data_IF_535455341606
#
_entry.id   IF_535455341606
#
_cell.length_a   1.000
_cell.length_b   1.000
_cell.length_c   1.000
_cell.angle_alpha   90.00
_cell.angle_beta   90.00
_cell.angle_gamma   90.00
#
_symmetry.space_group_name_H-M   'P 1'
#
loop_
_entity.id
_entity.type
_entity.pdbx_description
1 polymer ?
#
# COMPACT_ATOMS: atom_id res chain seq x y z
N UNK A 1 -5.50 7.01 15.79
CA UNK A 1 -6.85 8.03 15.31
C UNK A 1 -6.35 9.60 15.91
N UNK A 2 -5.56 9.64 16.58
CA UNK A 2 -4.63 10.82 17.09
C UNK A 2 -4.12 12.34 16.19
N UNK A 3 -3.44 11.17 15.42
CA UNK A 3 -2.58 12.14 14.23
C UNK A 3 -3.87 12.45 13.15
N UNK A 4 -5.10 11.82 13.23
CA UNK A 4 -5.99 12.33 12.28
C UNK A 4 -6.43 13.77 12.67
N UNK A 5 -6.96 13.50 13.90
CA UNK A 5 -7.10 14.63 14.72
C UNK A 5 -6.59 16.24 15.15
N UNK A 6 -5.32 15.85 14.77
CA UNK A 6 -4.37 16.65 15.09
C UNK A 6 -4.40 17.32 13.91
N UNK A 7 -4.36 17.01 12.59
CA UNK A 7 -4.24 17.18 11.28
C UNK A 7 -5.44 17.80 10.65
N UNK A 8 -6.63 17.27 11.16
CA UNK A 8 -7.73 18.11 10.86
C UNK A 8 -7.64 19.73 11.62
N UNK A 9 -7.10 19.48 12.90
CA UNK A 9 -7.28 20.70 13.68
C UNK A 9 -6.34 21.98 13.19
N UNK A 10 -5.48 21.27 12.31
CA UNK A 10 -4.72 22.57 11.91
C UNK A 10 -4.90 22.37 9.78
N UNK A 11 -5.79 21.96 9.89
CA UNK A 11 -6.88 22.30 8.74
C UNK A 11 -5.85 22.43 7.24
N UNK A 12 -5.18 21.42 7.43
CA UNK A 12 -4.76 20.97 6.12
C UNK A 12 -5.20 20.27 5.00
N UNK A 13 -4.80 21.00 3.91
CA UNK A 13 -5.52 20.58 2.55
C UNK A 13 -6.01 18.89 2.44
N UNK A 14 -4.27 18.46 2.51
CA UNK A 14 -4.85 16.80 2.16
C UNK A 14 -3.51 15.98 3.59
N UNK A 15 -3.83 14.76 3.94
CA UNK A 15 -3.33 14.20 4.99
C UNK A 15 -2.82 12.72 4.44
N UNK A 16 -1.55 12.57 4.25
CA UNK A 16 -1.39 11.61 3.37
C UNK A 16 -0.34 10.77 4.46
N UNK A 17 -1.54 8.97 4.14
CA UNK A 17 -0.95 8.00 5.04
C UNK A 17 -0.17 7.48 4.31
N UNK A 18 1.11 7.04 4.41
CA UNK A 18 2.20 5.93 3.35
C UNK A 18 2.74 5.37 4.05
N UNK A 19 2.56 4.12 3.61
CA UNK A 19 3.57 2.98 4.40
C UNK A 19 4.89 3.08 4.26
N UNK A 20 5.54 2.84 5.55
CA UNK A 20 6.84 2.89 5.29
C UNK A 20 7.80 2.16 4.46
N UNK A 21 8.99 2.65 3.59
CA UNK A 21 9.87 1.63 3.33
C UNK A 21 10.90 0.91 4.64
N UNK A 22 11.60 0.26 4.31
CA UNK A 22 12.40 -0.25 4.98
C UNK A 22 13.97 -0.74 4.46
N UNK A 23 13.89 0.73 4.28
CA UNK A 23 15.86 1.31 3.49
C UNK A 23 16.68 1.88 4.85
N UNK A 24 17.73 1.54 3.93
CA UNK A 24 19.32 2.25 5.10
C UNK A 24 18.98 0.77 6.14
N UNK A 25 19.24 1.84 7.75
CA UNK A 25 18.92 1.47 9.10
C UNK A 25 18.14 0.40 9.25
N UNK A 26 16.85 1.02 8.85
CA UNK A 26 15.52 -0.04 9.43
C UNK A 26 16.09 -1.16 8.13
N UNK A 27 16.39 -1.70 7.17
CA UNK A 27 16.73 -2.80 6.72
C UNK A 27 17.06 -3.67 7.48
N UNK A 28 18.25 -3.40 8.30
CA UNK A 28 19.19 -4.41 9.13
C UNK A 28 18.17 -4.45 10.60
N UNK A 29 17.00 -3.62 10.96
CA UNK A 29 16.02 -3.82 11.70
C UNK A 29 14.58 -4.37 11.70
N UNK A 30 14.69 -4.95 10.71
CA UNK A 30 13.03 -4.50 9.43
C UNK A 30 11.93 -4.87 10.28
N UNK A 31 11.86 -6.10 10.64
CA UNK A 31 10.99 -6.33 11.31
C UNK A 31 10.61 -5.70 13.18
N UNK A 32 11.73 -4.55 13.69
CA UNK A 32 11.46 -3.81 14.79
C UNK A 32 10.71 -2.00 14.22
N UNK A 33 11.21 -2.01 12.42
CA UNK A 33 10.62 -0.51 12.09
C UNK A 33 9.24 -0.86 11.63
N UNK A 34 9.09 -1.91 10.45
CA UNK A 34 8.29 -1.87 9.65
C UNK A 34 7.24 -2.81 9.95
N UNK A 35 5.82 -2.26 9.99
CA UNK A 35 4.75 -3.40 10.53
C UNK A 35 4.60 -4.24 9.72
N UNK A 36 3.38 -5.41 9.83
CA UNK A 36 2.68 -5.77 8.96
C UNK A 36 1.55 -4.94 8.30
N UNK A 37 0.99 -5.08 7.05
CA UNK A 37 0.05 -4.39 6.61
C UNK A 37 -1.14 -5.32 7.58
N UNK A 38 -1.14 -6.70 7.98
CA UNK A 38 -2.81 -6.62 9.07
C UNK A 38 -2.51 -5.94 10.46
N UNK A 39 -1.53 -5.28 10.38
CA UNK A 39 -0.92 -4.73 11.93
C UNK A 39 -1.69 -3.04 11.73
N UNK A 40 -1.83 -2.96 10.60
CA UNK A 40 -2.16 -1.54 10.83
C UNK A 40 -3.52 -1.21 10.24
N UNK A 41 -3.55 -2.04 9.44
CA UNK A 41 -5.12 -1.87 9.02
C UNK A 41 -6.12 -1.65 9.81
N UNK A 42 -6.49 -2.12 10.67
CA UNK A 42 -7.66 -1.18 12.10
C UNK A 42 -7.26 -0.06 12.39
N UNK A 43 -6.19 0.21 12.55
CA UNK A 43 -5.68 2.26 12.90
C UNK A 43 -5.58 2.78 11.32
N UNK A 44 -5.35 2.60 10.39
CA UNK A 44 -5.60 3.15 9.38
C UNK A 44 -7.28 2.98 9.06
N UNK A 45 -7.90 2.36 8.96
CA UNK A 45 -9.54 2.74 9.48
C UNK A 45 -10.21 3.30 9.78
N UNK A 46 -9.47 3.26 11.50
CA UNK A 46 -9.96 4.19 12.67
C UNK A 46 -9.14 5.62 12.15
N UNK A 47 -8.38 5.83 11.72
CA UNK A 47 -7.57 7.15 11.20
C UNK A 47 -8.54 7.83 10.09
N UNK A 48 -8.66 6.95 9.16
CA UNK A 48 -9.65 7.40 7.84
C UNK A 48 -10.83 8.30 8.04
N UNK A 49 -11.55 6.85 9.22
CA UNK A 49 -12.69 7.77 9.92
C UNK A 49 -12.89 8.51 10.47
N UNK A 50 -12.44 9.36 10.73
CA UNK A 50 -12.05 10.37 11.83
C UNK A 50 -11.61 11.85 10.63
N UNK A 51 -12.03 11.52 9.23
CA UNK A 51 -12.30 12.85 8.59
C UNK A 51 -13.43 12.85 8.03
N UNK A 52 -14.43 12.11 8.06
CA UNK A 52 -15.63 11.93 7.87
C UNK A 52 -16.43 13.25 7.92
N UNK A 53 -17.13 14.09 7.30
CA UNK A 53 -17.48 15.72 7.53
C UNK A 53 -16.79 16.41 7.25
N UNK A 54 -15.21 16.31 7.75
CA UNK A 54 -14.25 17.57 7.14
C UNK A 54 -13.57 17.70 5.72
N UNK A 55 -13.60 18.93 5.65
CA UNK A 55 -12.54 19.37 4.10
C UNK A 55 -11.20 19.07 3.59
N UNK A 56 -10.73 18.20 5.08
CA UNK A 56 -9.29 17.53 4.71
C UNK A 56 -9.35 16.37 4.18
N UNK A 57 -9.00 16.28 2.85
CA UNK A 57 -8.70 14.84 2.38
C UNK A 57 -7.77 14.12 2.52
N UNK A 58 -8.31 12.74 2.78
CA UNK A 58 -7.34 11.63 3.80
C UNK A 58 -6.62 11.02 2.37
N UNK A 59 -5.75 10.97 1.77
CA UNK A 59 -5.31 9.88 1.26
C UNK A 59 -4.03 8.61 1.65
N UNK A 60 -3.48 7.47 0.92
CA UNK A 60 -3.16 6.48 1.47
C UNK A 60 -2.34 6.16 0.02
N UNK A 61 -1.13 5.51 0.71
CA UNK A 61 -0.15 5.66 -0.44
C UNK A 61 0.85 4.05 -0.05
N UNK A 62 1.00 3.66 -0.90
CA UNK A 62 2.32 2.14 -0.72
C UNK A 62 1.66 1.03 0.24
N UNK A 63 0.27 1.35 0.61
CA UNK A 63 -0.84 -0.02 0.84
C UNK A 63 -1.62 -0.67 0.00
N UNK A 64 -1.11 -2.25 -0.26
CA UNK A 64 -1.76 -2.86 -1.11
C UNK A 64 -3.42 -2.49 -1.21
N UNK A 65 -4.28 -2.44 -2.52
CA UNK A 65 -5.36 -2.21 -2.29
C UNK A 65 -6.70 -3.13 -1.83
N UNK A 66 -5.71 -4.53 -2.20
CA UNK A 66 -6.38 -6.12 -1.26
C UNK A 66 -6.28 -5.51 0.38
N UNK A 67 -5.64 -4.89 0.84
CA UNK A 67 -5.67 -4.40 2.36
C UNK A 67 -6.52 -3.37 2.53
N UNK A 68 -7.05 -2.36 1.45
CA UNK A 68 -8.20 -0.94 1.50
C UNK A 68 -9.05 -1.70 1.27
N UNK A 69 -9.72 -2.67 1.29
CA UNK A 69 -11.16 -2.52 1.35
C UNK A 69 -12.33 -1.80 1.68
N UNK A 70 -13.17 -1.49 1.27
CA UNK A 70 -13.96 -0.36 2.04
C UNK A 70 -13.47 1.27 2.27
N UNK A 71 -11.70 0.97 1.45
CA UNK A 71 -10.96 2.29 2.27
C UNK A 71 -11.00 2.99 0.57
N UNK A 72 -10.85 2.42 -0.63
CA UNK A 72 -10.46 1.97 -2.18
C UNK A 72 -10.32 3.82 -2.57
N UNK A 73 -11.56 4.46 -2.25
CA UNK A 73 -11.61 5.74 -2.53
C UNK A 73 -10.58 7.01 -2.30
N UNK A 74 -9.20 6.41 -1.45
CA UNK A 74 -8.70 7.12 -0.68
C UNK A 74 -6.73 6.87 -0.88
N UNK A 75 -7.10 5.62 -1.99
CA UNK A 75 -5.74 5.19 -2.68
C UNK A 75 -5.52 5.91 -3.90
N UNK A 76 -4.11 6.35 -3.56
CA UNK A 76 -3.22 6.91 -4.89
C UNK A 76 -2.24 6.95 -6.01
N UNK A 77 -2.04 5.48 -5.40
CA UNK A 77 -0.81 4.76 -6.00
C UNK A 77 -0.90 4.87 -7.53
N UNK A 78 -2.26 4.25 -7.76
CA UNK A 78 -3.16 4.24 -9.01
C UNK A 78 -2.81 5.51 -10.32
N UNK A 79 -2.25 6.29 -9.51
CA UNK A 79 -2.33 7.79 -10.64
C UNK A 79 -0.89 8.28 -10.92
N UNK A 80 0.38 7.38 -9.85
CA UNK A 80 1.83 7.61 -10.05
C UNK A 80 2.06 7.21 -11.06
N UNK A 81 1.47 5.78 -11.34
CA UNK A 81 2.59 4.57 -12.00
C UNK A 81 1.89 4.45 -12.82
N UNK A 82 0.49 4.79 -13.74
CA UNK A 82 0.31 4.52 -14.86
C UNK A 82 1.29 5.27 -16.18
N UNK A 83 1.93 6.17 -15.57
CA UNK A 83 2.50 6.79 -16.59
C UNK A 83 4.32 5.66 -16.86
N UNK A 84 4.24 4.70 -16.40
CA UNK A 84 5.65 4.64 -16.76
C UNK A 84 5.38 3.09 -17.21
N UNK A 85 4.33 2.59 -17.99
CA UNK A 85 3.60 1.13 -18.52
C UNK A 85 4.13 -0.41 -17.92
N UNK A 86 3.02 -0.84 -17.45
CA UNK A 86 4.12 -2.05 -16.52
C UNK A 86 3.86 -3.07 -17.48
N UNK A 87 4.98 -4.01 -17.74
CA UNK A 87 5.22 -5.50 -18.13
C UNK A 87 5.66 -6.36 -16.92
N UNK A 88 5.22 -7.34 -16.81
CA UNK A 88 5.67 -8.26 -15.70
C UNK A 88 6.87 -9.01 -16.08
N UNK A 89 8.11 -9.02 -15.37
CA UNK A 89 9.23 -9.95 -16.02
C UNK A 89 9.36 -10.88 -14.65
N UNK A 90 9.27 -12.14 -14.64
CA UNK A 90 9.53 -13.06 -14.25
C UNK A 90 11.15 -13.32 -13.62
N UNK A 91 11.02 -13.02 -12.49
CA UNK A 91 12.45 -13.82 -11.51
C UNK A 91 12.42 -14.14 -10.20
N UNK A 92 12.84 -15.66 -10.08
CA UNK A 92 12.90 -16.07 -8.89
C UNK A 92 11.09 -15.97 -8.03
N UNK A 93 10.14 -16.54 -8.42
CA UNK A 93 8.98 -16.17 -7.86
C UNK A 93 8.11 -15.12 -7.64
N UNK A 94 8.74 -13.71 -8.03
CA UNK A 94 8.77 -12.46 -7.97
C UNK A 94 8.16 -12.08 -8.81
N UNK A 95 7.28 -11.03 -9.25
CA UNK A 95 7.05 -10.12 -10.68
C UNK A 95 7.51 -9.17 -10.70
N UNK A 96 8.83 -8.68 -11.36
CA UNK A 96 9.35 -7.11 -11.59
C UNK A 96 8.82 -6.56 -12.59
N UNK A 97 7.82 -5.06 -12.35
CA UNK A 97 7.44 -4.27 -13.79
C UNK A 97 9.38 -3.87 -14.59
N UNK A 98 9.47 -4.21 -15.68
CA UNK A 98 9.96 -3.48 -16.30
C UNK A 98 10.50 -2.66 -16.47
N UNK A 99 11.88 -1.56 -16.58
CA UNK A 99 12.18 -0.47 -16.66
C UNK A 99 12.61 0.08 -15.19
N UNK A 100 14.20 0.20 -15.23
CA UNK A 100 14.81 1.08 -14.06
C UNK A 100 14.04 0.43 -12.63
N UNK A 101 15.42 -0.29 -12.33
CA UNK A 101 14.96 -0.75 -10.32
C UNK A 101 13.67 -0.62 -9.82
N UNK A 102 13.36 -1.32 -9.98
CA UNK A 102 11.54 -2.25 -9.40
C UNK A 102 11.91 -1.95 -8.01
N UNK A 103 11.44 -1.14 -6.74
CA UNK A 103 11.60 -1.70 -5.70
C UNK A 103 10.42 -2.05 -5.09
N UNK A 104 8.91 -2.58 -6.25
CA UNK A 104 7.67 -3.24 -5.88
C UNK A 104 7.64 -4.01 -7.16
N UNK A 105 7.09 -5.52 -6.13
CA UNK A 105 6.54 -6.70 -6.88
C UNK A 105 5.19 -7.06 -6.60
N UNK A 106 4.63 -7.55 -7.42
CA UNK A 106 3.28 -9.05 -7.67
C UNK A 106 3.59 -10.41 -6.91
N UNK A 107 3.24 -10.89 -6.19
CA UNK A 107 3.13 -12.59 -6.21
C UNK A 107 2.16 -13.24 -7.35
N UNK A 108 2.11 -14.14 -7.05
CA UNK A 108 1.24 -15.94 -8.18
C UNK A 108 0.39 -15.17 -7.60
N UNK A 109 -0.26 -15.09 -6.33
CA UNK A 109 -1.34 -15.09 -5.83
C UNK A 109 -2.03 -13.51 -6.51
N UNK A 110 -1.47 -12.71 -6.95
CA UNK A 110 -1.85 -11.19 -7.40
C UNK A 110 -2.54 -11.57 -9.17
N UNK A 111 -2.26 -12.85 -9.30
CA UNK A 111 -2.36 -13.05 -11.03
C UNK A 111 -3.91 -13.06 -11.20
N UNK A 112 -4.49 -13.59 -10.17
CA UNK A 112 -5.86 -13.52 -9.94
C UNK A 112 -7.07 -12.58 -8.94
N UNK A 113 -6.05 -11.58 -8.96
CA UNK A 113 -6.44 -10.40 -7.76
C UNK A 113 -7.50 -9.14 -9.07
N UNK A 114 -8.74 -8.77 -8.42
CA UNK A 114 -9.40 -8.24 -9.32
C UNK A 114 -8.88 -6.56 -9.47
N UNK A 115 -8.34 -6.47 -8.50
CA UNK A 115 -7.55 -5.12 -8.36
C UNK A 115 -6.40 -5.01 -9.11
N UNK A 116 -5.77 -6.01 -9.53
CA UNK A 116 -4.14 -6.02 -9.93
C UNK A 116 -4.02 -5.09 -10.95
N UNK A 117 -5.25 -4.49 -12.31
CA UNK A 117 -5.04 -3.49 -13.28
C UNK A 117 -4.46 -2.15 -12.35
N UNK A 118 -4.79 -2.17 -10.95
CA UNK A 118 -4.64 -0.62 -10.25
C UNK A 118 -3.97 -0.43 -9.41
N UNK A 119 -2.94 -1.95 -9.21
CA UNK A 119 -2.39 -1.89 -7.62
C UNK A 119 -0.78 -1.37 -8.17
N UNK A 120 0.00 -1.05 -7.55
CA UNK A 120 1.00 -0.47 -7.99
C UNK A 120 2.18 -1.71 -7.22
N UNK A 121 1.97 -2.66 -6.70
CA UNK A 121 2.70 -3.82 -6.22
C UNK A 121 2.91 -3.64 -4.76
N UNK A 122 3.90 -4.45 -4.51
CA UNK A 122 4.14 -4.54 -3.06
C UNK A 122 6.10 -4.69 -3.05
N UNK A 123 6.47 -3.50 -1.92
CA UNK A 123 7.84 -3.39 -1.95
C UNK A 123 8.60 -4.74 -1.84
N UNK A 124 9.68 -5.20 -2.30
CA UNK A 124 10.41 -5.91 -2.35
C UNK A 124 10.98 -6.75 -1.42
N UNK A 125 11.35 -5.51 -0.55
CA UNK A 125 12.24 -5.89 0.71
C UNK A 125 10.63 -6.68 1.66
N UNK A 126 9.67 -6.13 1.79
CA UNK A 126 8.53 -6.15 2.36
C UNK A 126 8.40 -8.08 2.14
N UNK A 127 8.26 -8.12 0.90
CA UNK A 127 7.86 -9.48 0.31
C UNK A 127 9.58 -10.70 0.90
N UNK A 128 10.47 -10.19 1.07
CA UNK A 128 11.85 -10.86 1.27
C UNK A 128 11.76 -11.14 2.90
N UNK A 129 11.28 -9.94 3.53
CA UNK A 129 11.38 -10.16 4.53
C UNK A 129 10.04 -10.82 5.76
N UNK A 130 8.67 -10.46 5.14
CA UNK A 130 7.64 -11.20 5.58
C UNK A 130 6.74 -12.28 4.66
N UNK A 131 7.23 -12.57 3.76
CA UNK A 131 6.65 -12.77 2.90
C UNK A 131 5.61 -12.44 1.97
N UNK A 132 4.67 -13.84 1.99
CA UNK A 132 3.42 -13.61 0.66
C UNK A 132 2.09 -13.73 1.65
N UNK A 133 2.17 -14.15 3.07
CA UNK A 133 0.91 -14.70 3.33
C UNK A 133 -0.14 -14.12 3.90
N UNK A 134 -0.11 -12.81 4.25
CA UNK A 134 -1.00 -12.13 3.98
C UNK A 134 -1.68 -11.53 2.97
N UNK A 135 -0.69 -11.81 1.79
CA UNK A 135 -1.78 -11.11 0.34
C UNK A 135 -2.64 -11.88 0.14
N UNK A 136 -3.75 -11.44 0.31
CA UNK A 136 -4.86 -12.38 0.10
C UNK A 136 -5.46 -11.45 -1.76
N UNK A 137 -5.71 -11.98 -2.80
CA UNK A 137 -6.34 -11.52 -3.89
C UNK A 137 -7.64 -11.65 -3.40
N UNK A 138 -8.39 -9.73 -3.92
CA UNK A 138 -9.87 -9.49 -4.18
C UNK A 138 -10.63 -9.95 -5.57
N UNK A 139 -11.72 -10.54 -4.78
CA UNK A 139 -12.47 -10.77 -6.08
C UNK A 139 -14.04 -9.56 -6.02
N UNK A 140 -14.14 -9.36 -7.24
CA UNK A 140 -14.99 -8.08 -7.39
C UNK A 140 -16.33 -9.29 -7.74
N UNK A 141 -17.51 -9.34 -6.95
CA UNK A 141 -18.82 -9.72 -7.21
C UNK A 141 -18.68 -11.32 -7.36
N UNK A 142 -18.03 -11.87 -6.65
CA UNK A 142 -18.50 -13.32 -5.77
C UNK A 142 -19.51 -13.45 -4.50
#
# INVERSE_FOLDING_TARGET
PEIAKFLINLSVNEAKFSFPHGIGRAKKYFNLCIPRFTDIKPFLEEAIKEFDGFRVKPLIEAVPPCFLIGLERYYVDYIAERINGFVLTFKEDIFLPRGEVCEKAYTKRCLICDYLPACSGIYIEYLLNFGEDEIKPVKIGG
#
